data_IF_457123807552
#
_entry.id   IF_457123807552
#
_cell.length_a   1.000
_cell.length_b   1.000
_cell.length_c   1.000
_cell.angle_alpha   90.00
_cell.angle_beta   90.00
_cell.angle_gamma   90.00
#
_symmetry.space_group_name_H-M   'P 1'
#
loop_
_entity.id
_entity.type
_entity.pdbx_description
1 polymer ?
#
# COMPACT_ATOMS: atom_id res chain seq x y z
N UNK A 1 -22.01 12.84 -3.84
CA UNK A 1 -21.55 13.23 -2.51
C UNK A 1 -21.82 15.03 -2.10
N UNK A 2 -21.79 16.11 -2.94
CA UNK A 2 -22.14 17.24 -2.77
C UNK A 2 -23.71 17.40 -1.95
N UNK A 3 -24.52 16.38 -2.64
CA UNK A 3 -26.05 16.53 -2.63
C UNK A 3 -26.05 15.85 -1.05
N UNK A 4 -25.14 15.09 -0.60
CA UNK A 4 -25.40 13.98 0.85
C UNK A 4 -24.75 15.00 2.01
N UNK A 5 -23.69 15.83 1.49
CA UNK A 5 -22.89 16.59 2.80
C UNK A 5 -22.73 17.85 1.96
N UNK A 6 -23.71 18.63 1.90
CA UNK A 6 -23.91 20.31 1.12
C UNK A 6 -22.75 21.37 2.23
N UNK A 7 -22.68 21.10 3.31
CA UNK A 7 -21.98 21.73 4.35
C UNK A 7 -20.51 21.31 4.04
N UNK A 8 -20.23 20.22 3.81
CA UNK A 8 -18.42 19.93 3.76
C UNK A 8 -18.08 20.07 2.23
N UNK A 9 -18.97 19.70 1.22
CA UNK A 9 -18.62 19.75 0.09
C UNK A 9 -19.00 20.53 -0.77
N UNK A 10 -19.94 21.52 -0.54
CA UNK A 10 -20.90 22.38 -1.32
C UNK A 10 -20.06 23.36 -2.47
N UNK A 11 -18.69 23.62 -1.57
CA UNK A 11 -17.60 24.50 -2.26
C UNK A 11 -16.51 23.75 -3.48
N UNK A 12 -16.70 22.62 -2.79
CA UNK A 12 -15.35 21.95 -3.49
C UNK A 12 -15.67 21.32 -4.50
N UNK A 13 -14.92 21.48 -5.79
CA UNK A 13 -14.76 20.61 -7.18
C UNK A 13 -14.48 19.27 -7.22
N UNK A 14 -15.15 19.08 -8.17
CA UNK A 14 -14.41 17.45 -8.36
C UNK A 14 -12.35 17.11 -8.43
N UNK A 15 -12.28 17.96 -8.90
CA UNK A 15 -10.84 18.15 -8.92
C UNK A 15 -9.87 18.27 -8.41
N UNK A 16 -10.74 19.54 -6.93
CA UNK A 16 -10.36 19.72 -5.69
C UNK A 16 -10.63 18.52 -5.18
N UNK A 17 -11.53 17.87 -4.62
CA UNK A 17 -11.79 16.93 -4.48
C UNK A 17 -10.53 15.51 -4.43
N UNK A 18 -10.68 15.17 -5.72
CA UNK A 18 -9.55 14.07 -5.97
C UNK A 18 -7.97 14.59 -5.71
N UNK A 19 -7.91 15.67 -5.70
CA UNK A 19 -6.41 16.17 -5.29
C UNK A 19 -6.19 15.79 -4.13
N UNK A 20 -7.39 16.30 -3.16
CA UNK A 20 -7.50 16.15 -1.61
C UNK A 20 -7.21 14.94 -1.25
N UNK A 21 -8.01 14.13 -1.64
CA UNK A 21 -7.97 12.76 -1.50
C UNK A 21 -6.96 12.14 -1.67
N UNK A 22 -6.10 12.39 -2.82
CA UNK A 22 -4.62 11.85 -3.05
C UNK A 22 -3.58 12.37 -2.66
N UNK A 23 -3.54 13.27 -1.72
CA UNK A 23 -2.55 13.88 -1.37
C UNK A 23 -1.34 13.86 -0.78
N UNK A 24 -0.08 13.49 -1.06
CA UNK A 24 1.33 13.37 -0.77
C UNK A 24 1.72 14.18 0.68
N UNK A 25 1.84 13.30 1.56
CA UNK A 25 2.49 14.09 2.69
C UNK A 25 3.55 12.98 3.63
N UNK A 26 4.59 13.22 3.67
CA UNK A 26 5.45 12.48 4.69
C UNK A 26 4.93 12.73 5.94
N UNK A 27 4.68 11.56 6.74
CA UNK A 27 4.25 11.31 8.09
C UNK A 27 4.84 10.61 9.39
N UNK A 28 4.27 10.59 10.58
CA UNK A 28 4.92 9.63 11.62
C UNK A 28 4.00 8.32 11.39
N UNK A 29 3.37 8.41 10.86
CA UNK A 29 1.59 7.20 11.37
C UNK A 29 1.66 6.44 9.76
N UNK A 30 2.09 5.15 10.16
CA UNK A 30 1.86 4.31 8.93
C UNK A 30 0.44 4.08 8.52
N UNK A 31 -0.29 3.80 9.53
CA UNK A 31 -2.00 3.73 9.44
C UNK A 31 -2.39 4.71 8.26
N UNK A 32 -2.05 6.09 8.60
CA UNK A 32 -2.40 7.62 7.62
C UNK A 32 -1.68 7.76 6.48
N UNK A 33 -0.57 6.66 6.32
CA UNK A 33 0.83 7.14 5.05
C UNK A 33 -0.17 7.30 3.85
N UNK A 34 0.19 8.18 2.85
CA UNK A 34 -0.47 7.70 1.42
C UNK A 34 0.01 7.26 0.92
N UNK A 35 -0.32 7.11 -0.32
CA UNK A 35 -0.16 6.03 -1.36
C UNK A 35 1.27 5.85 -1.61
N UNK A 36 2.18 6.93 -1.98
CA UNK A 36 3.76 7.06 -2.09
C UNK A 36 4.77 6.68 -0.85
N UNK A 37 4.42 7.28 0.63
CA UNK A 37 4.96 7.06 1.21
C UNK A 37 4.74 6.03 2.33
N UNK A 38 3.54 5.25 1.95
CA UNK A 38 3.58 4.12 2.45
C UNK A 38 4.30 2.85 2.59
N UNK A 39 4.94 2.73 1.63
CA UNK A 39 5.83 1.67 1.32
C UNK A 39 7.46 1.97 1.53
N UNK A 40 7.81 3.17 2.25
CA UNK A 40 8.61 3.60 2.69
C UNK A 40 8.38 3.31 4.47
N UNK A 41 7.02 3.09 5.17
CA UNK A 41 7.30 2.68 6.08
C UNK A 41 7.51 1.30 6.89
N UNK A 42 7.04 0.26 5.46
CA UNK A 42 6.79 -0.89 5.50
C UNK A 42 8.83 -1.57 5.14
N UNK A 43 9.35 -0.43 4.47
CA UNK A 43 10.91 -1.05 4.21
C UNK A 43 11.43 -0.99 5.52
N UNK A 44 11.41 0.98 6.11
CA UNK A 44 11.81 0.77 7.44
C UNK A 44 11.72 -0.24 8.24
N UNK A 45 10.90 -0.73 8.98
CA UNK A 45 10.15 -1.97 9.47
C UNK A 45 10.77 -3.61 8.68
N UNK A 46 11.08 -3.54 7.93
CA UNK A 46 11.44 -5.04 7.17
C UNK A 46 12.90 -4.83 7.52
N UNK A 47 14.09 -3.67 7.38
CA UNK A 47 15.12 -3.66 7.53
C UNK A 47 15.75 -3.68 9.35
N UNK A 48 14.74 -2.91 9.77
CA UNK A 48 15.00 -3.24 10.87
C UNK A 48 14.92 -5.06 11.94
N UNK A 49 14.14 -5.45 11.17
CA UNK A 49 13.61 -6.86 11.65
C UNK A 49 14.78 -7.69 11.12
N UNK A 50 15.62 -6.99 9.87
CA UNK A 50 16.65 -8.13 9.75
C UNK A 50 17.26 -7.55 10.26
N UNK A 51 17.94 -6.42 10.67
CA UNK A 51 19.04 -6.11 11.45
C UNK A 51 18.89 -6.81 12.97
N UNK A 52 18.06 -6.91 13.68
CA UNK A 52 17.13 -7.32 14.73
C UNK A 52 17.58 -8.94 14.75
N UNK A 53 17.56 -9.33 13.65
CA UNK A 53 17.62 -10.99 13.24
C UNK A 53 19.11 -11.46 13.30
N UNK A 54 19.42 -10.67 12.55
CA UNK A 54 21.36 -10.66 12.13
C UNK A 54 22.07 -10.54 13.46
N UNK A 55 21.40 -9.79 14.34
CA UNK A 55 22.06 -9.43 15.94
C UNK A 55 23.21 -8.05 15.17
N UNK A 56 22.75 -7.40 14.09
CA UNK A 56 23.62 -5.84 14.10
C UNK A 56 23.16 -4.92 15.17
N UNK A 57 21.89 -4.99 15.50
CA UNK A 57 21.36 -4.58 16.49
C UNK A 57 20.89 -4.69 17.87
N UNK A 58 20.48 -4.59 18.82
CA UNK A 58 20.25 -4.88 19.44
C UNK A 58 18.88 -4.27 19.97
N UNK A 59 17.95 -4.81 20.77
CA UNK A 59 16.18 -4.46 21.09
C UNK A 59 16.43 -3.29 21.59
N UNK A 60 17.59 -2.70 22.63
CA UNK A 60 17.79 -1.30 23.17
C UNK A 60 18.22 -0.40 22.35
N UNK A 61 18.66 -0.31 21.00
CA UNK A 61 18.63 0.18 20.06
C UNK A 61 17.93 0.69 19.05
N UNK A 62 16.88 -0.29 19.32
CA UNK A 62 15.50 0.10 18.23
C UNK A 62 14.82 1.69 17.76
N UNK A 63 14.78 2.39 19.05
CA UNK A 63 14.41 3.38 19.00
C UNK A 63 15.15 4.43 18.34
N UNK A 64 16.54 4.71 18.30
CA UNK A 64 17.37 5.67 18.05
C UNK A 64 17.28 5.29 16.23
N UNK A 65 17.74 3.49 15.61
CA UNK A 65 17.82 3.44 14.45
C UNK A 65 16.18 3.64 13.67
N UNK A 66 15.02 3.63 14.37
CA UNK A 66 13.90 4.22 13.54
C UNK A 66 14.07 5.33 13.44
N UNK A 67 14.28 6.09 14.46
CA UNK A 67 13.87 7.70 14.45
C UNK A 67 14.86 8.06 13.39
N UNK A 68 16.75 7.68 13.31
CA UNK A 68 17.70 7.93 11.98
C UNK A 68 16.39 6.89 10.52
N UNK A 69 15.65 6.46 10.75
CA UNK A 69 15.51 5.67 9.53
C UNK A 69 13.90 6.92 8.56
N UNK A 70 13.17 7.22 9.74
CA UNK A 70 12.26 7.90 9.59
C UNK A 70 12.70 9.17 8.93
N UNK A 71 13.70 9.75 9.39
CA UNK A 71 14.83 10.96 9.11
C UNK A 71 15.21 10.94 7.79
N UNK A 72 15.88 9.43 7.72
CA UNK A 72 16.64 9.44 5.81
C UNK A 72 15.44 9.16 5.58
N UNK A 73 14.56 8.25 5.03
CA UNK A 73 13.53 7.59 4.31
C UNK A 73 12.01 8.81 4.22
N UNK A 74 11.50 9.63 5.17
CA UNK A 74 10.73 10.59 5.48
C UNK A 74 10.59 11.72 5.71
N UNK A 75 12.12 12.41 6.05
CA UNK A 75 12.47 13.46 6.18
C UNK A 75 12.37 14.54 7.49
N UNK A 76 11.06 13.44 8.07
CA UNK A 76 10.12 13.20 9.45
C UNK A 76 11.02 13.18 10.94
N UNK A 77 10.64 14.09 12.05
CA UNK A 77 11.19 14.00 12.91
C UNK A 77 10.23 13.06 14.01
N UNK A 78 11.40 12.07 14.36
CA UNK A 78 10.51 11.78 15.73
C UNK A 78 10.34 12.24 17.34
N UNK A 79 8.70 12.38 17.53
CA UNK A 79 9.01 13.21 18.82
C UNK A 79 9.30 12.13 20.27
N UNK A 80 8.93 10.84 19.84
CA UNK A 80 8.61 10.26 21.13
C UNK A 80 8.72 8.69 20.71
N UNK A 81 8.66 8.01 21.48
CA UNK A 81 8.40 6.22 21.14
C UNK A 81 7.01 5.77 20.97
N UNK A 82 5.75 6.91 21.60
CA UNK A 82 4.76 6.87 21.16
C UNK A 82 4.55 6.87 19.25
N UNK A 83 4.83 7.66 19.10
CA UNK A 83 4.94 7.84 17.68
C UNK A 83 6.07 7.09 16.53
N UNK A 84 7.31 6.57 17.48
CA UNK A 84 7.96 5.50 16.79
C UNK A 84 7.82 4.27 17.06
N UNK A 85 8.98 3.89 17.29
CA UNK A 85 8.95 2.58 17.31
C UNK A 85 7.99 1.79 17.98
N UNK A 86 7.28 2.22 19.12
CA UNK A 86 6.12 1.49 20.01
C UNK A 86 4.78 2.15 19.14
N UNK A 87 4.65 2.68 17.63
CA UNK A 87 3.49 3.00 17.19
C UNK A 87 2.44 1.91 16.78
N UNK A 88 3.33 0.99 16.66
CA UNK A 88 2.77 -0.79 15.70
C UNK A 88 2.73 -2.01 16.54
N UNK A 89 1.67 -2.50 16.98
CA UNK A 89 1.52 -3.79 17.87
C UNK A 89 2.41 -4.74 17.43
N UNK A 90 2.33 -5.05 16.01
CA UNK A 90 2.73 -6.39 15.22
C UNK A 90 4.19 -7.00 16.11
N UNK A 91 5.30 -6.64 17.09
CA UNK A 91 6.53 -7.07 17.31
C UNK A 91 5.92 -7.02 19.00
N UNK A 92 4.98 -6.18 19.46
CA UNK A 92 4.69 -6.95 20.97
C UNK A 92 3.90 -8.31 20.71
N UNK A 93 3.36 -8.76 19.81
CA UNK A 93 2.69 -10.11 19.45
C UNK A 93 3.56 -11.37 18.48
N UNK A 94 4.55 -10.88 18.49
CA UNK A 94 5.46 -11.91 17.79
C UNK A 94 5.24 -11.86 16.41
N UNK A 95 4.90 -10.87 15.54
CA UNK A 95 4.67 -11.00 13.82
C UNK A 95 5.69 -10.02 13.54
N UNK A 96 6.89 -10.84 13.44
CA UNK A 96 8.18 -10.46 12.79
C UNK A 96 7.91 -11.31 11.66
N UNK A 97 8.39 -10.32 10.22
CA UNK A 97 8.13 -10.82 8.92
C UNK A 97 7.08 -10.95 8.33
N UNK A 98 5.89 -9.76 9.20
CA UNK A 98 4.62 -9.53 8.33
C UNK A 98 4.30 -8.15 7.52
N UNK A 99 5.31 -7.30 8.02
CA UNK A 99 5.24 -5.89 7.38
C UNK A 99 5.70 -5.83 5.99
N UNK A 100 6.19 -6.74 5.61
CA UNK A 100 6.73 -6.95 3.90
C UNK A 100 5.02 -7.61 3.03
N UNK A 101 4.58 -8.16 4.25
CA UNK A 101 2.91 -8.66 2.85
C UNK A 101 2.17 -7.53 2.95
N UNK A 102 2.14 -6.45 3.13
CA UNK A 102 1.47 -5.23 2.98
C UNK A 102 1.60 -4.33 1.54
N UNK A 103 3.10 -4.54 1.56
CA UNK A 103 3.74 -3.78 -0.01
C UNK A 103 3.79 -4.69 -0.97
N UNK A 104 3.82 -5.86 -0.61
CA UNK A 104 3.52 -7.35 -1.41
C UNK A 104 2.06 -7.15 -1.89
N UNK A 105 1.36 -6.64 -1.44
CA UNK A 105 -0.21 -6.50 -1.36
C UNK A 105 -0.57 -5.20 -2.72
N UNK A 106 0.27 -3.71 -2.31
CA UNK A 106 0.15 -3.31 -3.21
C UNK A 106 0.87 -3.46 -4.48
N UNK A 107 1.69 -3.95 -4.72
CA UNK A 107 2.76 -4.52 -6.09
C UNK A 107 1.65 -5.41 -6.95
N UNK A 108 1.19 -6.74 -6.36
CA UNK A 108 0.42 -7.44 -6.45
C UNK A 108 -1.05 -6.89 -7.15
N UNK A 109 -1.49 -5.98 -6.19
CA UNK A 109 -2.97 -5.14 -6.70
C UNK A 109 -2.66 -4.83 -8.14
N UNK A 110 -1.44 -3.69 -8.20
CA UNK A 110 -1.37 -3.11 -9.75
C UNK A 110 -1.25 -3.84 -10.89
N UNK A 111 -0.10 -5.29 -10.56
CA UNK A 111 0.10 -6.18 -11.42
C UNK A 111 -1.54 -7.07 -11.79
N UNK A 112 -2.25 -6.95 -11.23
CA UNK A 112 -3.42 -7.86 -10.84
C UNK A 112 -4.81 -6.96 -11.72
N UNK A 113 -4.50 -5.62 -11.97
CA UNK A 113 -5.44 -4.78 -12.43
C UNK A 113 -4.82 -4.31 -13.88
N UNK A 114 -3.60 -4.22 -14.28
CA UNK A 114 -3.50 -4.25 -15.18
C UNK A 114 -3.77 -5.54 -16.50
N UNK A 115 -3.67 -6.73 -15.79
CA UNK A 115 -4.39 -8.05 -16.22
C UNK A 115 -5.61 -7.71 -16.71
N UNK A 116 -6.29 -7.15 -15.66
CA UNK A 116 -8.06 -7.21 -15.69
C UNK A 116 -8.33 -5.87 -16.26
N UNK A 117 -7.25 -4.49 -16.92
CA UNK A 117 -7.59 -3.80 -17.65
C UNK A 117 -7.37 -4.29 -19.16
N UNK A 118 -6.46 -5.02 -19.42
CA UNK A 118 -6.32 -5.90 -20.74
C UNK A 118 -7.28 -6.93 -20.93
N UNK A 119 -7.65 -7.58 -20.04
CA UNK A 119 -8.87 -8.63 -20.86
C UNK A 119 -10.52 -7.43 -20.39
N UNK A 120 -10.78 -6.87 -20.01
CA UNK A 120 -11.97 -6.53 -19.52
C UNK A 120 -12.08 -4.91 -20.31
N UNK A 121 -11.31 -4.34 -21.22
CA UNK A 121 -10.58 -3.08 -21.81
C UNK A 121 -11.02 -2.20 -20.95
N UNK A 122 -11.83 -0.91 -20.49
CA UNK A 122 -11.43 0.68 -19.46
C UNK A 122 -12.66 0.28 -18.58
N UNK A 123 -12.31 -0.38 -17.46
CA UNK A 123 -13.42 -0.54 -16.39
C UNK A 123 -13.42 0.83 -15.64
N UNK A 124 -12.79 2.41 -15.85
CA UNK A 124 -13.37 3.38 -15.24
C UNK A 124 -14.02 3.80 -16.04
N UNK A 125 -14.48 3.64 -17.29
CA UNK A 125 -15.74 4.20 -17.82
C UNK A 125 -17.23 3.40 -16.85
N UNK A 126 -16.82 2.23 -16.72
CA UNK A 126 -18.02 1.04 -16.30
C UNK A 126 -18.31 1.51 -14.77
N UNK A 127 -17.10 2.32 -14.17
CA UNK A 127 -17.31 2.48 -12.48
C UNK A 127 -17.67 4.34 -12.85
N UNK A 128 -17.79 4.68 -13.68
CA UNK A 128 -18.20 6.47 -13.50
C UNK A 128 -19.71 6.23 -14.21
N UNK A 129 -20.55 4.98 -14.49
CA UNK A 129 -21.90 4.31 -14.17
C UNK A 129 -22.55 4.05 -13.38
N UNK A 130 -21.32 3.27 -12.18
CA UNK A 130 -21.63 2.30 -11.11
C UNK A 130 -21.40 1.15 -11.21
N UNK A 131 -20.94 0.66 -12.32
CA UNK A 131 -21.08 -0.82 -12.74
C UNK A 131 -19.55 -1.75 -12.35
N UNK A 132 -19.37 -2.15 -11.23
CA UNK A 132 -18.78 -3.06 -10.83
C UNK A 132 -18.73 -4.09 -10.78
N UNK A 133 -19.91 -4.72 -11.61
CA UNK A 133 -19.93 -6.21 -11.69
C UNK A 133 -18.86 -6.97 -12.71
N UNK A 134 -18.45 -6.46 -13.82
CA UNK A 134 -17.52 -6.99 -14.51
C UNK A 134 -16.07 -7.47 -13.84
N UNK A 135 -15.77 -6.29 -13.23
CA UNK A 135 -14.66 -6.13 -12.62
C UNK A 135 -14.49 -7.27 -11.28
N UNK A 136 -15.97 -7.72 -10.67
CA UNK A 136 -15.99 -8.02 -9.42
C UNK A 136 -15.83 -10.02 -10.02
N UNK A 137 -16.64 -9.97 -11.38
CA UNK A 137 -16.76 -11.59 -11.80
C UNK A 137 -15.25 -11.82 -12.44
N UNK A 138 -14.64 -10.83 -12.97
CA UNK A 138 -12.70 -11.20 -13.24
C UNK A 138 -12.53 -11.61 -12.07
N UNK A 139 -12.38 -10.72 -11.03
CA UNK A 139 -11.61 -11.30 -9.63
C UNK A 139 -12.50 -12.46 -9.38
N UNK A 140 -13.35 -12.52 -9.53
CA UNK A 140 -14.19 -14.22 -8.65
C UNK A 140 -13.12 -15.13 -9.32
N UNK A 141 -13.43 -15.39 -10.66
CA UNK A 141 -13.05 -15.96 -11.91
C UNK A 141 -11.49 -16.18 -11.66
N UNK A 142 -10.75 -15.15 -11.97
CA UNK A 142 -9.21 -15.55 -12.23
C UNK A 142 -8.31 -15.39 -10.73
N UNK A 143 -9.61 -14.99 -9.27
CA UNK A 143 -8.61 -14.95 -8.32
C UNK A 143 -9.39 -15.54 -7.14
N UNK A 144 -10.60 -15.44 -6.56
CA UNK A 144 -11.17 -15.70 -5.39
C UNK A 144 -11.79 -16.97 -5.36
N UNK A 145 -12.03 -17.52 -6.80
CA UNK A 145 -12.72 -19.09 -6.30
C UNK A 145 -11.74 -20.09 -6.16
N UNK A 146 -10.05 -19.28 -6.58
CA UNK A 146 -9.00 -20.87 -6.37
C UNK A 146 -8.77 -20.55 -4.46
N UNK A 147 -9.38 -19.73 -3.87
CA UNK A 147 -8.68 -20.07 -2.61
C UNK A 147 -7.13 -20.08 -2.51
N UNK A 148 -7.21 -20.78 -1.47
CA UNK A 148 -5.61 -21.70 -1.27
C UNK A 148 -5.02 -23.01 -2.33
N UNK A 149 -6.20 -22.86 -2.90
CA UNK A 149 -5.47 -23.94 -4.19
C UNK A 149 -4.62 -24.10 -4.39
N UNK A 150 -3.85 -23.09 -4.94
CA UNK A 150 -2.31 -22.42 -5.32
C UNK A 150 -1.49 -21.97 -4.47
N UNK A 151 -0.57 -22.28 -4.42
CA UNK A 151 0.46 -21.05 -3.24
C UNK A 151 0.85 -19.94 -4.43
N UNK A 152 0.49 -18.21 -3.35
CA UNK A 152 0.86 -17.50 -4.09
C UNK A 152 1.12 -16.81 -4.76
N UNK A 153 2.67 -17.00 -5.04
CA UNK A 153 3.70 -17.05 -6.39
C UNK A 153 2.72 -17.65 -8.06
N UNK A 154 2.61 -19.05 -7.51
CA UNK A 154 1.68 -19.51 -8.72
C UNK A 154 0.61 -18.99 -8.97
N UNK A 155 -0.13 -18.87 -8.22
CA UNK A 155 -1.98 -18.14 -8.52
C UNK A 155 -1.45 -16.42 -9.16
N UNK A 156 -0.37 -15.87 -8.18
CA UNK A 156 -0.11 -14.97 -9.68
C UNK A 156 0.48 -14.82 -10.64
N UNK A 157 0.89 -15.91 -11.30
CA UNK A 157 1.70 -15.99 -12.45
C UNK A 157 0.67 -16.38 -13.39
N UNK A 158 -0.48 -17.34 -12.44
CA UNK A 158 -1.98 -18.04 -13.76
C UNK A 158 -2.39 -16.44 -13.90
N UNK A 159 -2.73 -15.79 -12.86
CA UNK A 159 -3.72 -14.60 -13.45
C UNK A 159 -2.66 -13.83 -14.29
N UNK A 160 -1.90 -13.39 -13.95
CA UNK A 160 -0.95 -11.97 -14.88
C UNK A 160 0.13 -12.20 -15.97
N UNK A 161 0.37 -13.64 -16.11
CA UNK A 161 1.52 -14.04 -16.90
C UNK A 161 2.75 -13.98 -16.46
N UNK A 162 3.15 -13.40 -15.46
CA UNK A 162 4.66 -12.99 -14.78
C UNK A 162 4.30 -13.42 -13.16
N UNK A 163 5.70 -13.39 -13.13
CA UNK A 163 6.05 -13.36 -11.73
C UNK A 163 6.05 -12.11 -10.86
N UNK A 164 6.34 -11.57 -9.79
CA UNK A 164 6.27 -10.60 -9.09
C UNK A 164 6.55 -9.52 -9.60
N UNK A 165 6.33 -8.40 -10.15
CA UNK A 165 7.16 -7.46 -10.43
C UNK A 165 6.29 -5.74 -9.64
N UNK A 166 7.53 -5.39 -9.12
CA UNK A 166 7.18 -3.74 -8.64
C UNK A 166 6.91 -2.51 -9.98
N UNK A 167 7.59 -3.16 -11.33
CA UNK A 167 7.46 -2.02 -12.56
C UNK A 167 5.99 -1.49 -12.63
N UNK A 168 5.08 -2.47 -12.96
CA UNK A 168 3.41 -1.87 -12.97
C UNK A 168 3.30 -1.17 -11.78
N UNK A 169 3.58 -1.76 -10.71
CA UNK A 169 3.30 -0.48 -9.27
C UNK A 169 3.88 1.12 -9.70
N UNK A 170 4.95 0.63 -9.60
CA UNK A 170 5.86 2.31 -9.82
C UNK A 170 5.60 2.82 -10.97
N UNK A 171 5.18 2.26 -12.17
CA UNK A 171 4.35 3.31 -13.70
C UNK A 171 3.18 3.72 -12.68
N UNK A 172 2.71 3.02 -12.58
CA UNK A 172 1.20 3.55 -11.59
C UNK A 172 1.79 4.82 -11.13
N UNK A 173 2.40 4.60 -9.94
CA UNK A 173 2.42 5.76 -9.12
C UNK A 173 3.09 7.26 -9.72
N UNK A 174 3.91 6.85 -11.12
CA UNK A 174 4.31 7.74 -11.54
C UNK A 174 3.64 8.36 -12.56
N UNK A 175 2.64 7.39 -13.23
CA UNK A 175 1.77 8.08 -14.10
C UNK A 175 0.51 8.77 -13.23
N UNK A 176 0.16 8.24 -11.70
CA UNK A 176 -0.95 8.94 -10.84
C UNK A 176 -0.21 10.41 -10.60
N UNK A 177 1.21 10.86 -10.00
CA UNK A 177 1.57 12.10 -9.31
C UNK A 177 2.64 12.74 -9.97
N UNK A 178 3.01 12.42 -10.95
CA UNK A 178 3.75 13.24 -12.01
C UNK A 178 3.13 13.17 -13.22
#
# INVERSE_FOLDING_TARGET
MQAIFPDALGAVDEQAFVRSVNAIRPGLIRGDADEVTYGLHIILRFELELQLLAGTISVRDLPEAWNAAMKEYLGVDVPDDAHGVLQDMHWSVGLIGYFPTYQLGNVVSVQIWERARADLGDPEEQFARGDFAPLREWLREHVYRHGSMYPPRELLRRVTGSDLDPEPYLAYLHAKFE
#
